data_IF_706615443041
#
_entry.id   IF_706615443041
#
_cell.length_a   1.000
_cell.length_b   1.000
_cell.length_c   1.000
_cell.angle_alpha   90.00
_cell.angle_beta   90.00
_cell.angle_gamma   90.00
#
_symmetry.space_group_name_H-M   'P 1'
#
loop_
_entity.id
_entity.type
_entity.pdbx_description
1 polymer ?
#
# COMPACT_ATOMS: atom_id res chain seq x y z
N UNK A 1 -19.57 4.71 -14.77
CA UNK A 1 -17.34 4.50 -14.77
C UNK A 1 -17.22 5.70 -14.55
N UNK A 2 -16.21 5.34 -14.04
CA UNK A 2 -15.17 6.59 -13.62
C UNK A 2 -14.29 6.86 -14.41
N UNK A 3 -13.83 7.75 -14.94
CA UNK A 3 -12.96 8.60 -15.43
C UNK A 3 -11.99 9.21 -14.71
N UNK A 4 -10.92 9.40 -15.01
CA UNK A 4 -9.57 9.83 -14.53
C UNK A 4 -8.80 11.02 -15.07
N UNK A 5 -8.94 12.21 -14.94
CA UNK A 5 -8.21 13.28 -16.11
C UNK A 5 -7.13 13.75 -15.13
N UNK A 6 -5.90 13.19 -15.49
CA UNK A 6 -4.76 13.54 -14.88
C UNK A 6 -3.54 14.38 -15.85
N UNK A 7 -2.60 15.37 -15.14
CA UNK A 7 -1.71 15.78 -16.26
C UNK A 7 -0.59 15.00 -16.34
N UNK A 8 -0.21 14.41 -15.02
CA UNK A 8 1.15 13.49 -14.82
C UNK A 8 0.91 12.01 -15.01
N UNK A 9 0.97 11.36 -16.02
CA UNK A 9 1.14 9.98 -15.91
C UNK A 9 1.48 8.91 -14.92
N UNK A 10 2.75 9.38 -14.62
CA UNK A 10 3.70 8.71 -12.91
C UNK A 10 2.51 8.90 -12.01
N UNK A 11 1.39 9.49 -11.61
CA UNK A 11 0.64 9.17 -10.60
C UNK A 11 -1.01 8.84 -11.21
N UNK A 12 -0.99 8.09 -11.89
CA UNK A 12 -2.15 7.24 -12.71
C UNK A 12 -2.30 6.11 -11.98
N UNK A 13 -1.50 5.18 -11.56
CA UNK A 13 -1.81 4.16 -11.37
C UNK A 13 -1.89 4.21 -9.98
N UNK A 14 -1.52 5.18 -8.99
CA UNK A 14 -1.95 5.27 -7.42
C UNK A 14 -3.20 6.17 -8.20
N UNK A 15 -3.65 6.86 -8.37
CA UNK A 15 -4.52 7.30 -8.62
C UNK A 15 -5.84 6.43 -8.36
N UNK A 16 -6.10 5.34 -9.95
CA UNK A 16 -7.08 4.01 -10.19
C UNK A 16 -6.44 3.53 -9.07
N UNK A 17 -5.74 2.77 -8.28
CA UNK A 17 -5.57 2.01 -7.55
C UNK A 17 -6.93 2.37 -5.85
N UNK A 18 -6.48 3.71 -5.71
CA UNK A 18 -7.43 4.89 -4.47
C UNK A 18 -8.86 4.68 -5.15
N UNK A 19 -8.77 5.12 -5.95
CA UNK A 19 -10.48 5.16 -6.23
C UNK A 19 -11.03 4.07 -6.17
N UNK A 20 -10.34 2.84 -7.07
CA UNK A 20 -11.17 1.40 -7.07
C UNK A 20 -11.08 1.10 -5.28
N UNK A 21 -10.50 1.70 -4.65
CA UNK A 21 -10.55 1.13 -2.60
C UNK A 21 -11.59 1.98 -2.52
N UNK A 22 -12.25 3.17 -3.22
CA UNK A 22 -14.05 4.05 -2.53
C UNK A 22 -14.76 3.14 -3.81
N UNK A 23 -14.55 2.63 -4.73
CA UNK A 23 -15.52 2.24 -5.66
C UNK A 23 -15.32 0.86 -6.17
N UNK A 24 -15.03 0.01 -5.47
CA UNK A 24 -14.74 -1.42 -5.37
C UNK A 24 -15.58 -2.12 -7.07
N UNK A 25 -16.82 -1.79 -7.52
CA UNK A 25 -17.29 -2.15 -8.31
C UNK A 25 -17.43 -1.28 -9.93
N UNK A 26 -16.85 -0.17 -10.04
CA UNK A 26 -17.07 0.80 -10.77
C UNK A 26 -15.23 0.46 -11.75
N UNK A 27 -16.00 0.45 -12.92
CA UNK A 27 -14.94 0.45 -14.00
C UNK A 27 -14.18 1.71 -13.88
N UNK A 28 -12.64 2.17 -13.88
CA UNK A 28 -12.02 3.15 -14.29
C UNK A 28 -10.99 3.21 -15.02
N UNK A 29 -11.75 3.75 -15.81
CA UNK A 29 -10.49 4.38 -17.15
C UNK A 29 -10.05 5.45 -17.28
N UNK A 30 -8.81 5.67 -18.07
CA UNK A 30 -8.49 7.04 -18.17
C UNK A 30 -9.18 8.28 -19.39
N UNK A 31 -9.27 9.19 -18.46
CA UNK A 31 -10.30 9.96 -19.37
C UNK A 31 -9.48 10.42 -20.97
N UNK A 32 -10.35 10.28 -21.96
CA UNK A 32 -9.87 10.62 -23.21
C UNK A 32 -11.31 11.45 -23.96
N UNK A 33 -10.53 12.75 -24.09
CA UNK A 33 -11.01 13.63 -25.21
C UNK A 33 -11.98 13.22 -26.03
N UNK A 34 -11.47 12.75 -27.43
CA UNK A 34 -12.30 11.96 -28.09
C UNK A 34 -13.43 10.95 -27.72
N UNK A 35 -13.64 10.50 -26.60
CA UNK A 35 -14.74 9.81 -25.91
C UNK A 35 -15.97 10.50 -25.03
N UNK A 36 -15.41 12.29 -25.21
CA UNK A 36 -16.65 12.35 -24.95
C UNK A 36 -18.06 12.40 -25.37
N UNK A 37 -18.71 11.91 -26.49
CA UNK A 37 -19.38 11.62 -27.42
C UNK A 37 -20.03 10.16 -26.52
N UNK A 38 -19.37 9.40 -25.79
CA UNK A 38 -20.06 8.76 -25.68
C UNK A 38 -20.35 7.79 -24.17
N UNK A 39 -20.08 9.62 -23.59
CA UNK A 39 -20.37 9.50 -22.08
C UNK A 39 -21.73 8.97 -21.87
N UNK A 40 -22.45 9.07 -20.43
CA UNK A 40 -23.90 9.11 -20.14
C UNK A 40 -23.27 9.92 -18.99
N UNK A 41 -24.60 10.72 -18.47
CA UNK A 41 -25.02 11.46 -17.60
C UNK A 41 -24.47 10.35 -16.10
N UNK A 42 -24.45 9.41 -16.00
CA UNK A 42 -24.45 8.70 -14.78
C UNK A 42 -22.66 8.62 -14.38
N UNK A 43 -21.91 8.91 -15.24
CA UNK A 43 -20.29 9.08 -15.74
C UNK A 43 -19.79 10.23 -14.72
N UNK A 44 -18.47 9.58 -13.58
CA UNK A 44 -18.32 10.55 -12.81
C UNK A 44 -16.87 10.63 -13.64
N UNK A 45 -16.37 12.04 -13.49
CA UNK A 45 -15.15 12.59 -14.22
C UNK A 45 -14.19 12.84 -12.45
N UNK A 46 -13.08 12.27 -12.47
CA UNK A 46 -12.15 12.49 -11.30
C UNK A 46 -11.06 13.35 -11.91
N UNK A 47 -10.68 14.58 -11.16
CA UNK A 47 -9.32 15.14 -12.03
C UNK A 47 -8.53 15.49 -10.66
N UNK A 48 -7.85 14.43 -10.48
CA UNK A 48 -6.75 14.52 -8.65
C UNK A 48 -5.56 15.93 -9.27
N UNK A 49 -5.39 16.26 -7.92
CA UNK A 49 -4.01 17.70 -8.35
C UNK A 49 -2.82 16.99 -7.96
N UNK A 50 -2.29 17.27 -9.40
CA UNK A 50 -0.93 16.65 -9.11
C UNK A 50 -0.07 17.37 -8.11
N UNK A 51 1.02 16.86 -7.18
CA UNK A 51 1.30 18.15 -6.68
C UNK A 51 3.50 18.64 -7.37
N UNK A 52 3.11 19.59 -7.60
CA UNK A 52 4.56 20.39 -7.82
C UNK A 52 5.66 19.76 -7.32
N UNK A 53 6.55 19.24 -8.12
CA UNK A 53 7.65 18.73 -8.17
C UNK A 53 8.96 19.96 -7.46
N UNK A 54 8.62 20.15 -6.42
CA UNK A 54 9.46 21.56 -5.49
C UNK A 54 10.64 20.16 -4.32
N UNK A 55 11.47 19.98 -5.41
CA UNK A 55 12.65 19.41 -4.94
C UNK A 55 12.27 17.66 -3.65
N UNK A 56 11.08 18.04 -3.38
CA UNK A 56 10.62 16.31 -2.91
C UNK A 56 10.90 14.66 -3.75
N UNK A 57 11.47 13.96 -3.00
CA UNK A 57 11.93 12.69 -3.27
C UNK A 57 10.46 12.51 -4.30
N UNK A 58 10.78 11.31 -5.18
CA UNK A 58 9.49 10.58 -5.70
C UNK A 58 8.77 10.21 -4.93
N UNK A 59 9.07 9.66 -3.64
CA UNK A 59 8.80 8.81 -2.59
C UNK A 59 7.08 9.83 -1.93
N UNK A 60 7.88 11.01 -1.63
CA UNK A 60 6.95 11.74 -0.96
C UNK A 60 5.80 12.37 -1.56
N UNK A 61 6.34 12.92 -3.63
CA UNK A 61 5.28 12.77 -4.17
C UNK A 61 4.48 12.19 -4.31
N UNK A 62 4.36 10.66 -4.23
CA UNK A 62 3.60 10.01 -4.78
C UNK A 62 2.86 9.64 -3.50
N UNK A 63 3.60 9.98 -1.95
CA UNK A 63 2.74 10.26 -0.98
C UNK A 63 1.72 11.00 -0.66
N UNK A 64 1.89 12.41 -0.89
CA UNK A 64 1.28 13.64 -0.70
C UNK A 64 0.02 13.45 -2.05
N UNK A 65 0.47 13.41 -2.80
CA UNK A 65 -0.60 13.01 -4.05
C UNK A 65 -1.99 12.21 -3.15
N UNK A 66 -1.27 10.81 -2.74
CA UNK A 66 -2.45 9.86 -2.06
C UNK A 66 -3.38 10.34 -1.09
N UNK A 67 -2.36 11.10 -0.34
CA UNK A 67 -3.09 11.85 0.61
C UNK A 67 -4.23 13.19 0.39
N UNK A 68 -3.65 13.73 -1.04
CA UNK A 68 -4.59 14.79 -1.02
C UNK A 68 -5.83 14.11 -1.62
N UNK A 69 -5.56 13.35 -2.37
CA UNK A 69 -6.32 12.41 -3.40
C UNK A 69 -7.69 11.69 -2.65
N UNK A 70 -7.17 11.20 -1.35
CA UNK A 70 -8.13 10.85 -0.20
C UNK A 70 -8.45 11.52 0.16
N UNK A 71 -8.09 12.38 0.98
CA UNK A 71 -8.66 13.26 1.89
C UNK A 71 -10.23 14.09 1.03
N UNK A 72 -9.93 14.14 -0.09
CA UNK A 72 -10.90 14.64 -0.90
C UNK A 72 -11.77 13.87 -1.31
N UNK A 73 -11.41 12.50 -1.83
CA UNK A 73 -12.77 11.24 -2.08
C UNK A 73 -13.16 11.34 -0.35
N UNK A 74 -13.04 11.23 0.48
CA UNK A 74 -13.19 10.61 1.61
C UNK A 74 -13.97 12.18 2.34
N UNK A 75 -13.65 13.21 1.82
CA UNK A 75 -14.76 14.36 2.50
C UNK A 75 -15.88 13.98 0.89
N UNK A 76 -15.76 14.07 0.04
CA UNK A 76 -17.11 13.89 -0.76
C UNK A 76 -17.72 12.81 -0.66
N UNK A 77 -17.76 11.51 -0.20
CA UNK A 77 -18.52 10.49 -0.20
C UNK A 77 -18.74 10.20 1.16
N UNK A 78 -17.91 11.16 2.38
CA UNK A 78 -18.31 10.78 3.42
C UNK A 78 -17.93 9.64 4.30
N UNK A 79 -17.14 8.80 3.35
CA UNK A 79 -16.18 7.88 3.90
C UNK A 79 -14.81 7.42 4.01
N UNK A 80 -14.91 6.96 4.84
CA UNK A 80 -13.45 6.80 5.22
C UNK A 80 -12.88 5.52 4.69
N UNK A 81 -11.55 4.96 4.73
CA UNK A 81 -10.86 3.24 4.26
C UNK A 81 -10.38 2.77 5.35
N UNK A 82 -10.64 2.00 5.99
CA UNK A 82 -9.68 1.59 7.36
C UNK A 82 -8.18 1.52 7.48
N UNK A 83 -7.64 1.59 5.95
CA UNK A 83 -6.35 2.20 5.59
C UNK A 83 -5.81 2.79 5.12
N UNK A 84 -6.68 4.29 5.24
CA UNK A 84 -6.31 4.97 4.72
C UNK A 84 -5.94 5.13 3.76
N UNK A 85 -5.11 6.03 2.89
CA UNK A 85 -4.47 5.96 1.38
C UNK A 85 -3.46 4.86 1.46
N UNK A 86 -2.61 3.77 2.15
CA UNK A 86 -1.71 2.85 2.31
C UNK A 86 -2.52 1.85 1.18
N UNK A 87 -2.28 1.99 0.07
CA UNK A 87 -2.62 1.22 -1.15
C UNK A 87 -1.31 0.55 -1.89
N UNK A 88 -1.23 -0.47 -2.01
CA UNK A 88 -0.27 -1.35 -2.47
C UNK A 88 1.26 -1.81 -1.89
N UNK A 89 1.40 -1.32 -0.45
CA UNK A 89 2.04 -1.17 0.28
C UNK A 89 1.66 -2.82 1.46
N UNK A 90 3.20 -3.50 2.16
CA UNK A 90 2.50 -3.74 3.58
C UNK A 90 2.12 -3.05 5.04
N UNK A 91 1.67 -2.88 5.55
CA UNK A 91 1.81 -1.96 6.63
C UNK A 91 2.55 -2.65 7.98
N UNK A 92 3.00 -3.84 8.25
CA UNK A 92 3.63 -4.33 9.15
C UNK A 92 4.81 -3.71 8.49
N UNK A 93 5.41 -3.69 7.09
CA UNK A 93 6.57 -3.55 7.12
C UNK A 93 6.79 -1.74 7.45
N UNK A 94 5.88 -1.23 7.45
CA UNK A 94 6.37 0.02 7.96
C UNK A 94 6.38 0.25 9.48
N UNK A 95 5.41 -0.61 10.20
CA UNK A 95 5.18 -0.60 11.55
C UNK A 95 6.91 -1.37 11.92
N UNK A 96 7.33 -2.62 11.42
CA UNK A 96 8.46 -2.86 11.87
C UNK A 96 9.70 -2.14 11.44
N UNK A 97 9.69 -1.04 10.28
CA UNK A 97 10.77 -0.73 10.41
C UNK A 97 10.84 0.56 10.87
N UNK A 98 10.08 1.36 12.01
CA UNK A 98 9.91 2.08 12.62
C UNK A 98 10.27 1.34 14.27
N UNK A 99 9.75 0.21 14.24
CA UNK A 99 10.65 -0.44 15.29
C UNK A 99 11.55 -0.85 15.49
N UNK A 100 12.57 -0.84 14.55
CA UNK A 100 14.25 -1.09 14.18
C UNK A 100 14.69 0.34 14.51
N UNK A 101 13.79 1.17 13.91
CA UNK A 101 14.41 2.70 14.24
C UNK A 101 14.48 3.52 15.66
N UNK A 102 13.72 2.26 16.58
CA UNK A 102 13.67 3.00 17.80
C UNK A 102 12.45 3.65 18.10
N UNK A 103 11.45 3.24 17.43
CA UNK A 103 9.71 4.43 17.27
C UNK A 103 9.46 3.52 18.80
N UNK A 104 8.23 4.63 19.73
CA UNK A 104 7.76 3.54 20.39
C UNK A 104 6.15 3.21 20.09
N UNK A 105 5.27 2.57 20.83
CA UNK A 105 4.22 2.14 20.45
C UNK A 105 3.29 3.71 20.05
N UNK A 106 3.06 4.20 20.56
CA UNK A 106 2.24 5.62 20.67
C UNK A 106 3.11 6.46 19.16
N UNK A 107 4.56 6.71 19.16
CA UNK A 107 4.75 7.21 17.66
C UNK A 107 4.63 6.45 16.48
N UNK A 108 4.50 5.02 16.98
CA UNK A 108 3.92 4.69 15.75
C UNK A 108 2.62 4.65 15.10
N UNK A 109 1.84 4.36 16.36
CA UNK A 109 0.19 4.40 15.95
C UNK A 109 0.19 5.82 15.44
N UNK A 110 1.00 6.81 15.44
CA UNK A 110 0.86 8.63 15.64
C UNK A 110 1.03 8.48 14.10
N UNK A 111 2.27 7.95 13.46
CA UNK A 111 2.56 8.01 12.35
C UNK A 111 1.01 6.99 11.34
N UNK A 112 1.06 6.30 11.80
CA UNK A 112 -0.02 5.48 11.02
C UNK A 112 -1.31 6.38 10.90
N UNK A 113 -2.02 6.84 12.04
CA UNK A 113 -3.58 7.21 12.37
C UNK A 113 -3.43 9.05 11.72
N UNK A 114 -2.34 9.87 11.81
CA UNK A 114 -2.34 10.99 11.40
C UNK A 114 -2.00 10.88 10.18
N UNK A 115 -0.26 10.40 9.98
CA UNK A 115 0.31 10.53 8.90
C UNK A 115 -0.44 9.86 7.50
N UNK A 116 -0.89 8.32 7.72
CA UNK A 116 -1.40 7.68 6.79
C UNK A 116 -2.82 7.76 7.11
N UNK A 117 -3.37 8.00 7.82
CA UNK A 117 -4.94 8.46 7.73
C UNK A 117 -5.29 7.12 7.97
N UNK A 118 -4.74 5.62 8.46
CA UNK A 118 -5.29 4.48 9.24
C UNK A 118 -6.11 4.61 10.28
N UNK A 119 -7.34 3.59 10.21
CA UNK A 119 -8.26 3.65 11.51
C UNK A 119 -7.22 3.09 12.70
N UNK A 120 -7.32 3.29 14.22
CA UNK A 120 -6.64 3.24 14.89
C UNK A 120 -6.51 1.45 15.04
N UNK A 121 -7.45 0.65 14.98
CA UNK A 121 -8.02 -1.08 14.92
C UNK A 121 -6.72 -1.35 13.93
N UNK A 122 -6.95 -1.00 12.84
CA UNK A 122 -5.89 -1.26 12.05
C UNK A 122 -4.17 -0.94 11.76
N UNK A 123 -4.24 0.24 13.01
CA UNK A 123 -2.83 0.65 13.14
C UNK A 123 -2.45 -0.36 14.21
N UNK A 124 -3.11 -1.08 15.29
CA UNK A 124 -2.95 -1.63 15.90
C UNK A 124 -2.33 -2.81 15.52
N UNK A 125 -3.61 -3.62 14.69
CA UNK A 125 -2.99 -4.36 13.98
C UNK A 125 -1.58 -4.91 13.43
N UNK A 126 -1.22 -3.65 12.67
CA UNK A 126 -0.37 -3.77 12.23
C UNK A 126 1.26 -3.60 12.99
N UNK A 127 0.85 -2.67 14.20
CA UNK A 127 2.19 -2.77 14.98
C UNK A 127 2.14 -4.33 15.45
N UNK A 128 1.02 -5.10 15.89
CA UNK A 128 1.26 -6.47 16.53
C UNK A 128 1.53 -7.42 15.43
N UNK A 129 1.34 -7.34 14.17
CA UNK A 129 2.07 -8.03 13.21
C UNK A 129 3.77 -8.22 12.96
N UNK A 130 3.76 -6.38 13.15
CA UNK A 130 5.33 -6.23 13.47
C UNK A 130 6.54 -6.21 14.54
N UNK A 131 5.37 -6.34 15.70
CA UNK A 131 5.70 -6.89 17.02
C UNK A 131 6.42 -8.63 17.05
N UNK A 132 5.44 -9.44 16.06
CA UNK A 132 5.68 -10.43 16.21
C UNK A 132 6.21 -11.42 14.91
N UNK A 133 6.65 -10.66 13.75
CA UNK A 133 7.63 -10.69 12.69
C UNK A 133 8.75 -10.20 13.74
N UNK A 134 9.19 -8.88 14.41
CA UNK A 134 10.64 -9.24 14.90
C UNK A 134 10.58 -10.27 16.20
N UNK A 135 10.17 -10.65 16.58
CA UNK A 135 10.13 -11.56 17.66
C UNK A 135 10.50 -13.08 16.92
N UNK A 136 10.12 -13.41 15.55
CA UNK A 136 10.46 -14.09 15.04
C UNK A 136 11.61 -14.05 14.40
N UNK A 137 12.25 -13.14 13.89
CA UNK A 137 13.19 -12.57 12.91
C UNK A 137 14.23 -12.96 13.93
N UNK A 138 14.36 -12.06 14.93
CA UNK A 138 15.35 -12.30 16.32
C UNK A 138 15.78 -13.42 16.71
N UNK A 139 15.06 -14.27 16.14
CA UNK A 139 15.63 -15.85 16.91
C UNK A 139 16.42 -16.50 15.54
N UNK A 140 16.34 -15.66 13.87
CA UNK A 140 17.07 -16.22 13.03
C UNK A 140 18.52 -16.00 13.16
N UNK A 141 19.28 -16.15 12.21
CA UNK A 141 20.92 -15.44 12.02
C UNK A 141 20.78 -15.52 10.41
N UNK A 142 20.11 -14.60 9.53
CA UNK A 142 20.25 -13.86 8.62
C UNK A 142 21.72 -13.51 8.40
N UNK A 143 22.40 -13.42 9.18
CA UNK A 143 23.94 -12.78 8.28
C UNK A 143 24.46 -14.62 7.61
N UNK A 144 24.04 -15.46 8.19
CA UNK A 144 24.65 -16.81 8.09
C UNK A 144 24.26 -17.45 7.33
N UNK A 145 22.88 -17.58 7.43
CA UNK A 145 21.67 -18.19 6.84
C UNK A 145 20.87 -17.97 5.56
N UNK A 146 20.33 -18.59 4.92
CA UNK A 146 19.58 -18.23 3.51
C UNK A 146 18.39 -19.15 3.30
N UNK A 147 17.59 -18.30 2.47
CA UNK A 147 16.19 -18.49 2.89
C UNK A 147 16.25 -19.22 1.27
N UNK A 148 15.49 -20.84 1.29
CA UNK A 148 14.95 -21.41 0.17
C UNK A 148 13.88 -21.28 -0.07
N UNK A 149 13.22 -20.71 -1.19
CA UNK A 149 11.81 -20.56 -2.15
C UNK A 149 11.99 -21.72 -3.10
N UNK A 150 10.95 -22.87 -2.77
CA UNK A 150 10.23 -23.83 -3.24
C UNK A 150 9.32 -23.81 -3.98
N UNK A 151 9.05 -23.52 -5.15
CA UNK A 151 8.03 -23.25 -5.98
C UNK A 151 7.46 -24.78 -6.26
N UNK A 152 6.13 -24.94 -5.98
CA UNK A 152 5.75 -26.38 -6.51
C UNK A 152 4.29 -25.69 -7.39
N UNK A 153 5.30 -26.03 -8.45
CA UNK A 153 4.74 -25.85 -10.10
C UNK A 153 3.71 -26.95 -9.99
N UNK A 154 2.98 -27.48 -9.75
CA UNK A 154 1.57 -28.11 -10.10
C UNK A 154 0.41 -27.63 -10.96
N UNK A 155 0.66 -28.55 -11.76
CA UNK A 155 -0.22 -27.82 -12.82
C UNK A 155 -2.22 -28.03 -11.85
N UNK A 156 -2.55 -26.98 -11.34
CA UNK A 156 -3.71 -26.86 -11.37
C UNK A 156 -4.08 -25.51 -10.97
N UNK A 157 -5.21 -24.84 -11.25
CA UNK A 157 -5.80 -23.56 -11.26
C UNK A 157 -6.20 -22.88 -10.27
N UNK A 158 -5.20 -23.46 -8.81
CA UNK A 158 -5.01 -22.89 -7.72
C UNK A 158 -3.39 -22.54 -7.37
N UNK A 159 -2.97 -21.85 -7.75
CA UNK A 159 -1.88 -21.32 -7.41
C UNK A 159 -1.27 -21.43 -5.36
N UNK A 160 -1.60 -22.61 -5.01
CA UNK A 160 -0.77 -22.84 -3.62
C UNK A 160 0.54 -22.81 -3.42
N UNK A 161 1.29 -21.14 -3.26
CA UNK A 161 2.61 -21.26 -2.40
C UNK A 161 2.72 -22.03 -1.40
N UNK A 162 3.35 -22.64 -1.57
CA UNK A 162 3.69 -23.56 0.21
C UNK A 162 5.43 -22.96 -0.02
N UNK A 163 4.89 -21.61 0.81
CA UNK A 163 6.22 -21.39 1.61
C UNK A 163 6.88 -22.09 3.04
N UNK A 164 7.68 -22.71 2.33
CA UNK A 164 8.71 -23.36 3.40
C UNK A 164 10.16 -22.55 3.64
N UNK A 165 10.04 -22.22 5.08
CA UNK A 165 11.47 -22.25 5.18
C UNK A 165 12.00 -23.30 6.27
N UNK A 166 13.37 -23.65 5.78
CA UNK A 166 14.05 -24.46 6.20
C UNK A 166 15.63 -23.53 6.08
N UNK A 167 15.53 -23.42 7.59
CA UNK A 167 16.88 -22.73 8.53
C UNK A 167 17.80 -23.91 8.61
N UNK A 168 19.01 -23.92 7.79
CA UNK A 168 20.03 -24.67 7.94
C UNK A 168 21.35 -23.60 9.12
N UNK A 169 21.14 -24.28 10.08
CA UNK A 169 22.17 -23.63 11.07
C UNK A 169 23.25 -24.78 11.41
N UNK A 170 23.70 -24.72 9.65
CA UNK A 170 24.96 -25.26 9.65
C UNK A 170 26.15 -24.54 9.47
N UNK A 171 26.72 -24.86 10.92
CA UNK A 171 28.45 -24.28 10.78
C UNK A 171 29.26 -25.58 10.41
N UNK A 172 29.80 -25.06 8.79
CA UNK A 172 31.10 -25.85 8.65
C UNK A 172 32.10 -26.08 9.47
N UNK A 173 32.11 -26.83 10.15
CA UNK A 173 33.57 -26.36 10.85
C UNK A 173 34.35 -27.04 9.81
N UNK A 174 35.36 -25.79 9.40
CA UNK A 174 36.96 -26.36 8.83
C UNK A 174 37.65 -27.35 9.49
#
# INVERSE_FOLDING_TARGET
>A
MIYIKISDMDFYDDAVVLIKSFYPRTEVMQYQEQAEQTRTAQDIVIEPEVPEKDGRSKKELHEAFKCTLYTKLSAQLNKTLPWGYLTGVRPSKIAYTLLEKGADREQILEEFTKKHLVSEKKAQLALQVAQTEKSILEKMDYKNGYSLYIGNSVLSDNLSVLLIYILFAGGISK
#
